data_IF_909969296600
#
_entry.id   IF_909969296600
#
_cell.length_a   1.000
_cell.length_b   1.000
_cell.length_c   1.000
_cell.angle_alpha   90.00
_cell.angle_beta   90.00
_cell.angle_gamma   90.00
#
_symmetry.space_group_name_H-M   'P 1'
#
loop_
_entity.id
_entity.type
_entity.pdbx_description
1 polymer ?
#
# COMPACT_ATOMS: atom_id res chain seq x y z
N UNK A 1 27.55 18.66 0.89
CA UNK A 1 26.57 17.90 -0.24
C UNK A 1 25.35 17.02 0.63
N UNK A 2 24.49 17.23 0.66
CA UNK A 2 23.41 16.59 1.19
C UNK A 2 23.39 15.47 -0.23
N UNK A 3 23.19 14.54 0.21
CA UNK A 3 22.86 13.39 -0.83
C UNK A 3 21.48 13.53 -0.52
N UNK A 4 20.78 13.95 -1.95
CA UNK A 4 19.62 13.48 -1.54
C UNK A 4 18.56 12.42 -1.20
N UNK A 5 18.20 12.28 -0.37
CA UNK A 5 17.43 10.94 0.48
C UNK A 5 17.36 10.03 -0.76
N UNK A 6 18.02 8.85 -0.35
CA UNK A 6 18.19 7.83 -1.79
C UNK A 6 16.91 7.50 -2.00
N UNK A 7 15.69 7.38 -2.77
CA UNK A 7 14.65 7.26 -3.38
C UNK A 7 14.79 5.64 -2.96
N UNK A 8 15.61 4.72 -3.60
CA UNK A 8 15.45 3.26 -3.85
C UNK A 8 15.40 2.90 -2.26
N UNK A 9 16.15 3.36 -1.29
CA UNK A 9 16.04 3.08 0.49
C UNK A 9 14.76 3.33 0.48
N UNK A 10 13.78 4.57 0.44
CA UNK A 10 12.43 4.89 0.58
C UNK A 10 11.39 3.75 -0.12
N UNK A 11 12.07 3.51 -1.64
CA UNK A 11 10.81 2.85 -1.47
C UNK A 11 11.14 1.31 -0.92
N UNK A 12 12.08 0.70 -0.90
CA UNK A 12 12.54 -0.47 0.28
C UNK A 12 11.80 -0.41 1.69
N UNK A 13 11.80 0.93 2.33
CA UNK A 13 11.18 0.99 3.63
C UNK A 13 9.51 1.16 3.13
N UNK A 14 8.90 1.65 2.35
CA UNK A 14 7.70 1.59 1.99
C UNK A 14 7.12 0.37 1.77
N UNK A 15 8.03 -0.97 0.88
CA UNK A 15 7.81 -2.15 0.58
C UNK A 15 7.66 -3.04 1.96
N UNK A 16 9.04 -2.86 2.83
CA UNK A 16 8.94 -3.76 3.92
C UNK A 16 7.77 -3.27 5.07
N UNK A 17 7.10 -2.05 5.27
CA UNK A 17 5.95 -1.49 6.00
C UNK A 17 4.66 -2.03 5.62
N UNK A 18 4.57 -2.01 4.29
CA UNK A 18 3.58 -2.64 3.52
C UNK A 18 3.63 -4.33 3.98
N UNK A 19 4.27 -4.93 3.75
CA UNK A 19 5.06 -6.11 3.98
C UNK A 19 4.20 -7.30 5.07
N UNK A 20 4.59 -6.06 6.47
CA UNK A 20 4.33 -6.57 7.51
C UNK A 20 2.64 -5.55 7.88
N UNK A 21 2.22 -5.06 7.04
CA UNK A 21 0.85 -4.71 7.07
C UNK A 21 -0.51 -5.09 7.61
N UNK A 22 -0.13 -6.68 6.56
CA UNK A 22 -1.64 -7.57 6.40
C UNK A 22 -1.53 -8.59 7.38
N UNK A 23 -2.52 -9.35 7.39
CA UNK A 23 -2.66 -10.13 8.48
C UNK A 23 -2.28 -11.68 8.29
N UNK A 24 -2.15 -11.85 7.32
CA UNK A 24 -1.23 -13.06 6.53
C UNK A 24 -0.25 -12.78 6.14
N UNK A 25 0.72 -13.97 5.70
CA UNK A 25 2.09 -13.51 4.99
C UNK A 25 1.38 -12.79 3.41
N UNK A 26 2.52 -11.77 2.97
CA UNK A 26 2.02 -11.12 1.93
C UNK A 26 2.85 -10.91 0.84
N UNK A 27 2.54 -10.91 -0.28
CA UNK A 27 3.64 -10.96 -1.34
C UNK A 27 3.52 -9.06 -1.65
N UNK A 28 4.73 -8.72 -1.60
CA UNK A 28 4.71 -7.37 -2.61
C UNK A 28 5.44 -7.18 -3.58
N UNK A 29 5.25 -6.49 -4.53
CA UNK A 29 5.76 -6.69 -5.88
C UNK A 29 5.79 -4.90 -6.29
N UNK A 30 7.06 -4.63 -6.57
CA UNK A 30 7.46 -3.04 -7.11
C UNK A 30 7.66 -3.18 -8.74
N UNK A 31 6.50 -2.19 -8.83
CA UNK A 31 6.92 -1.82 -10.38
C UNK A 31 7.62 -0.20 -10.58
N UNK A 32 8.42 0.08 -11.21
CA UNK A 32 8.76 1.48 -11.25
C UNK A 32 8.64 1.54 -12.95
N UNK A 33 7.88 2.47 -13.34
CA UNK A 33 7.67 3.44 -14.58
C UNK A 33 8.69 4.62 -14.31
N UNK A 34 9.81 4.16 -15.44
CA UNK A 34 10.80 5.16 -15.34
C UNK A 34 10.40 6.06 -16.52
N UNK A 35 9.31 5.63 -17.19
CA UNK A 35 9.11 6.94 -17.99
C UNK A 35 8.30 8.10 -17.62
N UNK A 36 7.31 7.22 -16.40
CA UNK A 36 6.42 8.58 -16.29
C UNK A 36 7.03 8.62 -14.92
N UNK A 37 7.62 8.09 -14.07
CA UNK A 37 8.15 8.39 -12.93
C UNK A 37 7.11 7.59 -11.52
N UNK A 38 6.16 7.42 -12.11
CA UNK A 38 5.44 6.67 -11.21
C UNK A 38 6.17 5.48 -10.41
N UNK A 39 5.71 5.07 -9.32
CA UNK A 39 5.64 3.55 -8.39
C UNK A 39 4.70 2.98 -8.15
N UNK A 40 4.49 1.89 -8.45
CA UNK A 40 3.13 1.08 -8.19
C UNK A 40 3.72 0.31 -7.03
N UNK A 41 3.61 -0.30 -5.81
CA UNK A 41 3.50 -1.17 -4.65
C UNK A 41 2.40 -1.78 -4.87
N UNK A 42 2.24 -3.61 -5.12
CA UNK A 42 1.17 -4.24 -5.42
C UNK A 42 1.32 -5.10 -3.63
N UNK A 43 0.60 -4.90 -3.55
CA UNK A 43 0.73 -5.89 -2.27
C UNK A 43 -0.82 -7.45 -2.45
N UNK A 44 -0.25 -8.11 -2.17
CA UNK A 44 -0.95 -9.45 -2.33
C UNK A 44 -1.37 -10.08 -1.25
N UNK A 45 -2.17 -11.06 -0.53
CA UNK A 45 -2.50 -11.78 0.71
C UNK A 45 -3.46 -12.80 0.41
N UNK A 46 -3.37 -13.93 2.04
CA UNK A 46 -4.98 -15.07 1.04
C UNK A 46 -5.11 -14.33 2.81
N UNK A 47 -6.60 -13.86 2.78
CA UNK A 47 -7.51 -13.57 3.51
C UNK A 47 -8.27 -15.20 3.89
N UNK A 48 -8.24 -15.81 4.87
CA UNK A 48 -8.76 -16.97 5.84
C UNK A 48 -9.67 -16.01 6.25
N UNK A 49 -10.99 -16.75 5.51
CA UNK A 49 -12.31 -16.42 5.96
C UNK A 49 -12.92 -16.80 7.99
N UNK A 50 -13.85 -16.14 8.06
CA UNK A 50 -13.19 -16.55 9.67
C UNK A 50 -14.93 -17.53 9.89
N UNK A 51 -15.31 -17.97 8.55
CA UNK A 51 -16.18 -19.40 8.45
C UNK A 51 -15.58 -20.77 7.71
N UNK A 52 -15.24 -21.62 8.28
CA UNK A 52 -14.38 -22.45 8.33
C UNK A 52 -15.41 -23.55 6.91
N UNK A 53 -15.89 -23.24 6.53
CA UNK A 53 -16.81 -23.59 5.37
C UNK A 53 -16.11 -22.80 4.11
N UNK A 54 -15.90 -21.32 4.63
CA UNK A 54 -15.85 -20.07 3.35
C UNK A 54 -14.52 -20.28 2.52
N UNK A 55 -13.95 -20.43 1.40
CA UNK A 55 -12.81 -20.12 0.60
C UNK A 55 -12.20 -19.41 0.69
N UNK A 56 -10.44 -19.25 0.82
CA UNK A 56 -9.84 -18.95 0.91
C UNK A 56 -9.85 -17.36 0.11
N UNK A 57 -9.24 -16.13 -0.10
CA UNK A 57 -9.70 -15.47 -1.00
C UNK A 57 -8.49 -14.72 -1.20
N UNK A 58 -7.88 -14.49 -2.51
CA UNK A 58 -6.66 -13.74 -2.48
C UNK A 58 -6.71 -12.46 -3.15
N UNK A 59 -5.81 -12.09 -1.89
CA UNK A 59 -6.56 -10.06 -2.17
C UNK A 59 -5.79 -9.26 -2.96
N UNK A 60 -5.56 -8.54 -3.48
CA UNK A 60 -4.66 -7.88 -4.02
C UNK A 60 -4.93 -6.05 -4.01
N UNK A 61 -3.87 -5.40 -3.41
CA UNK A 61 -3.91 -3.54 -3.60
C UNK A 61 -2.54 -3.66 -4.04
N UNK A 62 -3.41 -2.25 -5.25
CA UNK A 62 -2.25 -1.79 -6.32
C UNK A 62 -2.51 0.15 -5.52
N UNK A 63 -0.59 0.30 -5.14
CA UNK A 63 -0.49 1.44 -4.24
C UNK A 63 0.33 2.28 -5.40
N UNK A 64 -0.57 3.10 -5.89
CA UNK A 64 -0.23 4.03 -6.85
C UNK A 64 0.27 5.35 -6.60
N UNK A 65 1.58 5.76 -6.50
CA UNK A 65 2.14 6.94 -6.12
C UNK A 65 2.37 7.73 -7.72
N UNK A 66 1.59 9.05 -7.15
CA UNK A 66 2.23 10.23 -7.78
C UNK A 66 3.78 10.33 -8.06
N UNK A 67 4.32 11.01 -9.22
CA UNK A 67 5.78 10.46 -9.01
C UNK A 67 6.57 11.56 -7.85
N UNK A 68 5.96 12.23 -7.87
CA UNK A 68 6.81 13.79 -6.49
C UNK A 68 6.22 12.88 -5.00
N UNK A 69 5.50 12.12 -4.91
CA UNK A 69 5.29 11.86 -3.58
C UNK A 69 5.75 10.68 -2.55
N UNK A 70 6.68 9.99 -3.69
CA UNK A 70 7.98 9.06 -2.79
C UNK A 70 9.30 10.40 -3.03
N UNK A 71 9.20 11.29 -3.25
CA UNK A 71 10.73 12.43 -3.10
C UNK A 71 9.69 13.21 -2.06
N UNK A 72 9.11 13.52 -1.85
CA UNK A 72 8.24 14.45 -0.85
C UNK A 72 8.03 13.77 0.74
N UNK A 73 7.51 12.25 0.12
CA UNK A 73 8.25 11.18 1.62
C UNK A 73 9.65 11.01 2.01
N UNK A 74 10.41 10.83 1.25
CA UNK A 74 11.90 10.77 1.32
C UNK A 74 12.42 12.17 2.08
N UNK A 75 11.55 12.94 2.04
CA UNK A 75 12.24 14.97 2.70
C UNK A 75 11.80 14.67 4.40
N UNK A 76 10.57 14.03 4.82
CA UNK A 76 10.00 14.17 5.61
C UNK A 76 11.19 13.09 6.82
N UNK A 77 10.77 14.32 8.13
CA UNK A 77 11.24 12.95 9.05
C UNK A 77 11.41 11.67 9.61
N UNK A 78 11.40 10.81 10.55
CA UNK A 78 11.32 9.21 10.75
C UNK A 78 9.79 9.13 11.16
N UNK A 79 9.31 10.48 12.23
CA UNK A 79 8.18 10.37 13.18
C UNK A 79 7.02 10.51 12.01
N UNK A 80 7.22 11.64 10.90
CA UNK A 80 6.17 11.51 9.91
C UNK A 80 6.19 10.31 8.79
N UNK A 81 7.46 9.75 8.72
CA UNK A 81 7.41 8.50 7.85
C UNK A 81 6.58 7.92 8.56
N UNK A 82 7.11 7.08 9.84
CA UNK A 82 6.08 5.96 10.18
C UNK A 82 4.61 6.27 10.31
N UNK A 83 4.23 7.80 10.68
CA UNK A 83 2.76 7.72 10.16
C UNK A 83 2.41 7.59 9.06
N UNK A 84 3.09 8.23 8.16
CA UNK A 84 2.56 7.69 6.10
C UNK A 84 2.69 6.23 6.04
N UNK A 85 3.38 6.10 7.08
CA UNK A 85 3.72 4.14 6.58
C UNK A 85 2.33 3.33 7.24
N UNK A 86 1.97 3.58 8.78
CA UNK A 86 0.91 2.81 9.37
C UNK A 86 -0.62 3.56 8.81
N UNK A 87 -0.68 5.11 8.18
CA UNK A 87 -1.83 5.13 6.94
C UNK A 87 -1.94 4.29 6.04
N UNK A 88 -0.86 4.41 5.09
CA UNK A 88 -0.90 3.71 3.87
C UNK A 88 -1.32 2.32 4.51
N UNK A 89 -0.78 1.36 5.17
CA UNK A 89 -1.02 -0.08 5.92
C UNK A 89 -2.50 0.37 5.57
N UNK A 90 -3.34 0.97 6.76
CA UNK A 90 -4.64 1.14 6.96
C UNK A 90 -5.65 1.37 5.27
N UNK A 91 -5.29 2.24 5.11
CA UNK A 91 -6.18 2.30 3.94
C UNK A 91 -6.02 1.95 2.95
N UNK A 92 -4.94 0.97 2.89
CA UNK A 92 -4.71 0.18 1.86
C UNK A 92 -5.64 -1.40 2.22
N UNK A 93 -5.90 -1.88 3.74
CA UNK A 93 -6.70 -2.33 4.12
C UNK A 93 -8.32 -2.58 3.91
N UNK A 94 -8.48 -0.99 4.58
CA UNK A 94 -9.77 -0.46 4.10
C UNK A 94 -10.12 -1.08 2.75
N UNK A 95 -9.17 -0.54 1.98
CA UNK A 95 -9.78 -0.55 0.55
C UNK A 95 -10.52 -1.89 -0.06
N UNK A 96 -9.77 -2.60 0.86
CA UNK A 96 -10.43 -4.42 0.24
C UNK A 96 -11.35 -4.60 1.10
N UNK A 97 -11.41 -4.27 2.24
CA UNK A 97 -12.31 -4.21 3.33
C UNK A 97 -13.63 -3.62 2.81
N UNK A 98 -14.01 -2.76 1.96
CA UNK A 98 -14.81 -2.04 1.36
C UNK A 98 -15.02 -2.76 -0.04
N UNK A 99 -14.03 -3.54 -0.74
CA UNK A 99 -14.72 -4.24 -1.35
C UNK A 99 -15.52 -5.65 -1.36
N UNK A 100 -16.38 -5.70 -0.05
CA UNK A 100 -16.86 -7.06 0.28
C UNK A 100 -17.39 -7.43 -0.68
N UNK A 101 -16.91 -8.89 -1.16
CA UNK A 101 -17.42 -9.90 -2.14
C UNK A 101 -18.70 -10.19 -1.98
N UNK A 102 -19.30 -10.17 -2.32
CA UNK A 102 -21.03 -10.53 -2.86
C UNK A 102 -20.55 -11.93 -2.92
N UNK A 103 -20.82 -13.10 -2.01
CA UNK A 103 -20.80 -14.34 -2.18
C UNK A 103 -21.32 -15.17 -3.33
N UNK A 104 -22.24 -14.61 -4.30
CA UNK A 104 -23.03 -15.14 -5.10
C UNK A 104 -21.36 -14.81 -6.50
N UNK A 105 -20.48 -14.18 -6.34
CA UNK A 105 -19.49 -14.05 -7.89
C UNK A 105 -18.56 -15.45 -7.77
N UNK A 106 -18.36 -16.02 -8.62
CA UNK A 106 -17.88 -17.35 -9.15
C UNK A 106 -16.59 -16.79 -9.04
N UNK A 107 -15.82 -16.16 -9.14
CA UNK A 107 -14.75 -15.51 -8.49
C UNK A 107 -14.79 -14.21 -7.80
N UNK A 108 -14.30 -14.47 -6.28
CA UNK A 108 -14.22 -13.31 -5.40
C UNK A 108 -12.83 -12.62 -5.98
N UNK A 109 -13.20 -11.10 -6.73
CA UNK A 109 -12.12 -10.20 -6.71
C UNK A 109 -11.76 -9.40 -5.81
N UNK A 110 -11.25 -10.35 -4.76
CA UNK A 110 -10.44 -9.05 -3.66
C UNK A 110 -9.55 -8.11 -4.08
N UNK A 111 -9.54 -7.56 -5.22
CA UNK A 111 -8.69 -6.61 -5.46
C UNK A 111 -8.82 -4.87 -5.46
N UNK A 112 -8.29 -4.41 -4.76
CA UNK A 112 -8.36 -2.74 -5.17
C UNK A 112 -7.01 -2.08 -5.62
N UNK A 113 -7.24 -0.41 -5.52
CA UNK A 113 -6.04 0.20 -6.17
C UNK A 113 -6.37 1.36 -5.77
N UNK A 114 -5.63 1.91 -5.25
CA UNK A 114 -5.43 3.51 -4.30
C UNK A 114 -4.49 4.61 -5.06
N UNK A 115 -4.82 5.33 -5.22
CA UNK A 115 -4.09 6.38 -5.82
C UNK A 115 -3.22 7.51 -4.60
N UNK A 116 -2.02 7.41 -4.68
CA UNK A 116 -1.31 7.67 -3.38
C UNK A 116 -0.72 9.79 -3.95
N UNK A 117 -1.30 10.54 -4.08
CA UNK A 117 -1.26 11.40 -4.06
C UNK A 117 -1.00 12.27 -2.70
N UNK A 118 -0.53 13.47 -3.51
CA UNK A 118 -0.16 14.31 -2.32
C UNK A 118 -1.00 15.14 -1.12
N UNK A 119 -2.18 14.92 -1.49
CA UNK A 119 -3.52 15.31 -0.28
C UNK A 119 -3.40 14.06 0.08
N UNK A 120 -3.01 12.57 0.03
CA UNK A 120 -3.09 11.50 0.30
C UNK A 120 -2.19 11.78 1.66
N UNK A 121 -0.99 11.96 1.56
CA UNK A 121 -0.01 12.15 2.10
C UNK A 121 0.12 13.63 3.00
N UNK A 122 -0.41 14.34 2.86
CA UNK A 122 -1.11 15.90 3.75
C UNK A 122 -2.14 15.44 5.01
N UNK A 123 -2.93 13.68 4.27
CA UNK A 123 -3.97 13.28 5.20
C UNK A 123 -3.42 12.46 5.72
N UNK A 124 -1.98 11.46 5.60
CA UNK A 124 -1.20 10.58 6.62
C UNK A 124 -0.97 11.82 7.40
N UNK A 125 -0.35 12.57 7.44
CA UNK A 125 1.03 13.75 7.98
C UNK A 125 -0.48 14.35 9.59
N UNK A 126 -1.38 14.48 9.50
CA UNK A 126 -3.18 15.21 9.99
C UNK A 126 -3.64 13.78 10.46
N UNK A 127 -3.13 12.72 10.50
CA UNK A 127 -3.91 11.62 11.36
C UNK A 127 -3.42 11.74 12.67
N UNK A 128 -4.25 11.70 13.47
CA UNK A 128 -4.07 11.43 15.04
C UNK A 128 -3.09 10.34 15.64
#
# INVERSE_FOLDING_TARGET
MSNAPDRSQRVAELEHALANGFPSESTVVVHTDDASGRLTIQVSWVRVPADESAREWRCAVDLRFDPHVVERYAWLDEDDRLRVRTYLCDSARRAVDERKPRVEDAAIECNAALDITDAELDAALRAP
#
